data_IF_384771295755
#
_entry.id   IF_384771295755
#
_cell.length_a   1.000
_cell.length_b   1.000
_cell.length_c   1.000
_cell.angle_alpha   90.00
_cell.angle_beta   90.00
_cell.angle_gamma   90.00
#
_symmetry.space_group_name_H-M   'P 1'
#
loop_
_entity.id
_entity.type
_entity.pdbx_description
1 polymer ?
#
# COMPACT_ATOMS: atom_id res chain seq x y z
N UNK A 1 -0.59 8.59 -17.57
CA UNK A 1 -0.39 9.55 -16.42
C UNK A 1 0.64 9.20 -15.74
N UNK A 2 1.68 10.07 -15.78
CA UNK A 2 2.78 9.60 -14.78
C UNK A 2 3.01 10.00 -13.50
N UNK A 3 3.06 8.84 -12.36
CA UNK A 3 2.87 8.85 -11.34
C UNK A 3 4.33 9.01 -10.44
N UNK A 4 5.13 10.09 -9.20
CA UNK A 4 5.57 9.81 -8.72
C UNK A 4 5.68 9.54 -6.96
N UNK A 5 6.44 8.43 -6.81
CA UNK A 5 5.85 7.92 -5.66
C UNK A 5 7.31 8.37 -4.59
N UNK A 6 7.25 8.10 -3.39
CA UNK A 6 8.34 8.67 -2.36
C UNK A 6 9.23 6.78 -2.49
N UNK A 7 10.50 6.96 -2.30
CA UNK A 7 11.09 6.10 -1.93
C UNK A 7 10.27 4.51 -1.35
N UNK A 8 9.73 5.20 -0.14
CA UNK A 8 9.38 4.05 0.49
C UNK A 8 8.25 3.59 0.21
N UNK A 9 7.11 4.30 -0.88
CA UNK A 9 5.96 3.78 -1.86
C UNK A 9 6.27 2.89 -2.55
N UNK A 10 7.71 3.13 -3.60
CA UNK A 10 8.15 2.52 -4.03
C UNK A 10 8.50 1.19 -3.89
N UNK A 11 9.15 0.98 -2.39
CA UNK A 11 9.17 -0.05 -2.31
C UNK A 11 8.15 -0.76 -1.50
N UNK A 12 7.14 -0.27 -1.32
CA UNK A 12 6.06 -0.98 -1.20
C UNK A 12 5.39 -1.88 -2.16
N UNK A 13 5.60 -1.25 -3.30
CA UNK A 13 4.89 -1.62 -4.64
C UNK A 13 6.14 -2.81 -5.25
N UNK A 14 6.94 -2.57 -4.91
CA UNK A 14 8.16 -3.80 -5.23
C UNK A 14 7.76 -4.86 -4.89
N UNK A 15 7.58 -5.01 -3.30
CA UNK A 15 7.05 -6.26 -2.23
C UNK A 15 5.78 -6.52 -2.80
N UNK A 16 4.66 -5.47 -3.35
CA UNK A 16 3.39 -6.05 -4.00
C UNK A 16 3.80 -7.29 -4.94
N UNK A 17 4.54 -6.24 -6.06
CA UNK A 17 5.00 -7.72 -7.46
C UNK A 17 5.42 -8.91 -6.91
N UNK A 18 6.56 -8.97 -6.09
CA UNK A 18 7.33 -9.74 -5.39
C UNK A 18 6.55 -10.66 -4.67
N UNK A 19 5.45 -10.50 -4.30
CA UNK A 19 4.90 -11.36 -3.41
C UNK A 19 3.62 -12.05 -4.68
N UNK A 20 3.14 -11.18 -5.61
CA UNK A 20 2.72 -11.88 -6.47
C UNK A 20 3.13 -12.64 -7.01
N UNK A 21 4.42 -12.86 -7.70
CA UNK A 21 5.15 -13.56 -8.24
C UNK A 21 5.30 -15.09 -7.35
N UNK A 22 5.79 -14.51 -5.99
CA UNK A 22 6.29 -15.92 -5.46
C UNK A 22 4.42 -16.42 -5.34
N UNK A 23 3.74 -16.12 -5.01
CA UNK A 23 2.41 -16.78 -5.31
C UNK A 23 1.76 -17.36 -6.55
N UNK A 24 2.33 -16.57 -7.41
CA UNK A 24 1.72 -17.16 -8.98
C UNK A 24 0.60 -17.08 -9.21
N UNK A 25 0.57 -15.11 -8.74
CA UNK A 25 -0.48 -14.53 -9.36
C UNK A 25 -0.19 -13.72 -10.51
N UNK A 26 -1.11 -13.88 -11.64
CA UNK A 26 -0.15 -12.94 -12.88
C UNK A 26 -0.79 -11.45 -12.33
N UNK A 27 -1.54 -11.04 -11.68
CA UNK A 27 -2.03 -9.45 -11.48
C UNK A 27 -1.41 -9.31 -10.06
N UNK A 28 -1.30 -7.35 -10.01
CA UNK A 28 -1.23 -7.22 -8.77
C UNK A 28 -2.35 -6.81 -8.77
N UNK A 29 -3.01 -7.37 -7.30
CA UNK A 29 -4.11 -6.84 -6.87
C UNK A 29 -4.20 -5.74 -5.41
N UNK A 30 -5.36 -5.47 -4.84
CA UNK A 30 -5.38 -4.54 -3.92
C UNK A 30 -4.83 -5.41 -2.70
N UNK A 31 -5.03 -6.87 -2.53
CA UNK A 31 -4.41 -7.38 -1.52
C UNK A 31 -3.28 -7.67 -1.70
N UNK A 32 -2.47 -7.32 -3.04
CA UNK A 32 -0.92 -7.10 -2.77
C UNK A 32 -0.34 -6.09 -2.37
N UNK A 33 -0.99 -5.17 -2.69
CA UNK A 33 -0.95 -3.53 -2.25
C UNK A 33 -0.82 -3.49 -0.79
N UNK A 34 -1.82 -3.69 -0.37
CA UNK A 34 -1.82 -4.64 1.21
C UNK A 34 -0.70 -4.87 1.31
N UNK A 35 -0.33 -5.97 1.14
CA UNK A 35 0.92 -6.64 1.69
C UNK A 35 2.12 -5.96 1.55
N UNK A 36 2.12 -5.25 0.30
CA UNK A 36 3.60 -4.27 0.36
C UNK A 36 3.45 -3.49 1.26
N UNK A 37 2.39 -2.77 1.77
CA UNK A 37 2.49 -1.73 2.67
C UNK A 37 2.93 -2.43 3.99
N UNK A 38 2.28 -3.43 4.21
CA UNK A 38 3.22 -4.03 5.46
C UNK A 38 4.12 -4.15 5.64
N UNK A 39 4.48 -4.58 4.73
CA UNK A 39 6.11 -5.66 4.15
C UNK A 39 7.50 -4.32 4.42
N UNK A 40 7.12 -3.03 3.62
CA UNK A 40 7.77 -1.97 3.61
C UNK A 40 8.24 -1.78 5.01
N UNK A 41 7.61 -1.48 5.91
CA UNK A 41 7.71 -1.86 7.39
C UNK A 41 7.80 -0.35 8.09
N UNK A 42 8.51 0.69 7.77
CA UNK A 42 8.51 1.57 8.05
C UNK A 42 7.89 3.44 7.54
N UNK A 43 7.02 3.10 6.50
CA UNK A 43 6.20 4.03 6.34
C UNK A 43 5.00 3.76 7.44
N UNK A 44 4.36 5.33 7.14
CA UNK A 44 2.94 5.43 7.71
C UNK A 44 2.21 4.27 8.05
N UNK A 45 1.57 3.98 6.54
CA UNK A 45 0.88 3.09 6.27
C UNK A 45 1.46 1.65 7.41
N UNK A 46 2.79 1.46 7.24
CA UNK A 46 2.79 0.30 7.86
C UNK A 46 2.97 0.34 9.00
N UNK A 47 3.48 1.35 9.96
CA UNK A 47 2.96 1.97 11.38
C UNK A 47 1.12 1.69 12.01
N UNK A 48 0.36 2.20 10.91
CA UNK A 48 -0.74 1.95 11.38
C UNK A 48 -1.64 0.71 10.93
N UNK A 49 -1.29 -0.19 10.17
CA UNK A 49 -1.48 -1.37 9.40
C UNK A 49 -1.01 -2.13 10.82
N UNK A 50 0.33 -1.91 10.95
CA UNK A 50 0.97 -2.83 12.28
C UNK A 50 0.33 -2.84 13.76
N UNK A 51 0.17 -1.49 13.75
CA UNK A 51 -0.63 -1.42 15.00
C UNK A 51 -2.15 -1.93 15.44
N UNK A 52 -2.65 -2.07 13.95
CA UNK A 52 -4.34 -2.76 14.08
C UNK A 52 -3.91 -4.26 13.86
N UNK A 53 -2.55 -4.31 14.16
CA UNK A 53 -2.21 -6.16 14.27
C UNK A 53 -2.39 -6.51 13.35
N UNK A 54 -2.09 -5.89 12.14
CA UNK A 54 -1.46 -6.77 10.63
C UNK A 54 -0.30 -7.21 10.40
N UNK A 55 0.17 -8.61 10.03
CA UNK A 55 1.78 -8.79 10.29
C UNK A 55 1.75 -9.27 8.85
N UNK A 56 2.88 -9.31 8.22
CA UNK A 56 3.46 -9.63 6.80
C UNK A 56 2.80 -11.05 6.69
N UNK A 57 3.04 -11.87 7.60
CA UNK A 57 2.81 -13.34 7.79
C UNK A 57 1.09 -13.05 7.50
N UNK A 58 0.20 -12.25 8.13
CA UNK A 58 -1.07 -12.79 8.43
C UNK A 58 -1.73 -12.13 7.35
N UNK A 59 -1.36 -11.24 6.39
CA UNK A 59 -2.37 -10.52 5.12
C UNK A 59 -1.34 -11.57 3.71
N UNK A 60 -0.04 -12.60 4.17
CA UNK A 60 0.14 -13.05 3.03
C UNK A 60 -0.59 -14.54 3.31
N UNK A 61 -1.08 -15.15 4.38
CA UNK A 61 -1.46 -16.40 4.77
C UNK A 61 -3.42 -16.05 4.31
N UNK A 62 -3.60 -14.87 4.65
CA UNK A 62 -4.98 -14.51 4.11
C UNK A 62 -4.77 -14.15 2.57
N UNK A 63 -4.20 -14.39 1.84
CA UNK A 63 -4.15 -14.02 0.08
C UNK A 63 -4.22 -15.36 -0.08
N UNK A 64 -3.26 -16.21 0.16
CA UNK A 64 -3.50 -17.77 0.42
C UNK A 64 -4.82 -18.22 0.22
N UNK A 65 -4.98 -18.20 1.24
CA UNK A 65 -6.46 -19.10 1.41
C UNK A 65 -7.50 -18.14 0.68
N UNK A 66 -7.76 -16.88 0.50
CA UNK A 66 -8.55 -16.30 -0.14
C UNK A 66 -8.64 -16.14 -1.85
N UNK A 67 -7.33 -16.27 -2.46
CA UNK A 67 -7.15 -16.35 -3.86
C UNK A 67 -6.88 -17.74 -4.21
N UNK A 68 -6.14 -18.47 -3.26
CA UNK A 68 -5.04 -19.52 -3.80
C UNK A 68 -3.18 -19.42 -4.30
N UNK A 69 -3.08 -20.22 -4.54
CA UNK A 69 -1.37 -20.20 -4.76
C UNK A 69 -1.62 -21.13 -6.10
N UNK A 70 -0.45 -20.69 -6.88
CA UNK A 70 -0.33 -21.33 -8.36
C UNK A 70 1.47 -21.43 -8.55
N UNK A 71 1.89 -21.50 -9.63
CA UNK A 71 3.20 -21.46 -9.42
C UNK A 71 4.08 -20.27 -9.94
N UNK A 72 5.31 -20.34 -9.43
CA UNK A 72 5.50 -19.05 -8.97
C UNK A 72 6.03 -18.57 -10.45
N UNK A 73 5.83 -17.09 -10.56
CA UNK A 73 6.28 -16.47 -11.95
C UNK A 73 7.43 -15.79 -11.89
N UNK A 74 8.06 -16.02 -12.82
CA UNK A 74 9.60 -15.64 -13.17
C UNK A 74 9.80 -13.94 -13.71
N UNK A 75 8.73 -14.10 -14.78
CA UNK A 75 9.18 -12.88 -15.61
C UNK A 75 8.08 -11.70 -15.15
N UNK A 76 8.66 -10.89 -14.78
CA UNK A 76 7.64 -9.71 -14.16
C UNK A 76 7.18 -9.08 -15.54
N UNK A 77 7.47 -9.31 -16.46
CA UNK A 77 6.15 -8.31 -17.46
C UNK A 77 5.09 -9.57 -17.85
N UNK A 78 4.80 -10.73 -17.11
CA UNK A 78 3.97 -11.32 -16.94
C UNK A 78 2.83 -10.73 -16.52
N UNK A 79 2.94 -9.97 -15.29
CA UNK A 79 2.18 -9.29 -14.28
C UNK A 79 2.08 -7.67 -14.75
N UNK A 80 0.45 -7.48 -14.23
CA UNK A 80 -0.22 -6.30 -14.52
C UNK A 80 -0.70 -5.67 -13.09
N UNK A 81 -1.03 -4.60 -12.87
CA UNK A 81 -1.99 -4.01 -12.03
C UNK A 81 -3.31 -4.54 -12.67
N UNK A 82 -4.53 -4.95 -11.53
CA UNK A 82 -5.79 -5.15 -11.97
C UNK A 82 -6.23 -3.62 -11.77
N UNK A 83 -7.90 -3.60 -12.71
CA UNK A 83 -8.60 -2.39 -12.68
C UNK A 83 -8.73 -1.63 -11.17
N UNK A 84 -8.97 -2.45 -10.09
CA UNK A 84 -9.06 -2.12 -8.69
C UNK A 84 -7.47 -1.24 -8.46
N UNK A 85 -6.78 -2.17 -8.64
CA UNK A 85 -5.42 -1.72 -8.36
C UNK A 85 -5.01 -0.40 -9.23
N UNK A 86 -5.82 0.00 -10.00
CA UNK A 86 -5.31 1.13 -10.61
C UNK A 86 -5.71 2.18 -10.42
N UNK A 87 -6.91 1.94 -9.86
CA UNK A 87 -7.62 3.21 -9.36
C UNK A 87 -7.33 3.18 -8.07
N UNK A 88 -7.02 2.24 -7.09
CA UNK A 88 -6.45 2.53 -5.84
C UNK A 88 -5.16 3.63 -6.26
N UNK A 89 -4.48 3.62 -7.02
CA UNK A 89 -3.26 4.09 -7.49
C UNK A 89 -3.63 5.96 -7.82
N UNK A 90 -4.68 5.69 -8.50
CA UNK A 90 -5.43 7.07 -8.86
C UNK A 90 -5.69 7.65 -7.87
N UNK A 91 -6.63 6.86 -6.76
CA UNK A 91 -7.16 7.61 -5.39
C UNK A 91 -6.11 8.36 -5.26
N UNK A 92 -5.11 7.37 -4.60
CA UNK A 92 -4.02 7.85 -4.06
C UNK A 92 -3.04 8.98 -4.25
N UNK A 93 -2.98 8.75 -5.85
CA UNK A 93 -3.03 10.02 -6.68
C UNK A 93 -3.55 12.01 -6.56
N UNK A 94 -4.56 11.48 -6.74
CA UNK A 94 -5.71 12.49 -6.31
C UNK A 94 -5.73 12.79 -4.66
N UNK A 95 -5.67 11.69 -3.64
CA UNK A 95 -5.55 12.11 -2.53
C UNK A 95 -4.22 13.39 -2.40
N UNK A 96 -2.85 12.68 -2.88
CA UNK A 96 -1.91 13.55 -2.83
C UNK A 96 -1.93 15.18 -3.26
N UNK A 97 -2.57 15.22 -4.76
CA UNK A 97 -2.36 16.51 -4.63
C UNK A 97 -3.54 17.45 -3.91
N UNK A 98 -4.62 16.69 -3.53
CA UNK A 98 -5.60 17.51 -2.75
C UNK A 98 -4.88 17.91 -1.24
N UNK A 99 -3.70 17.02 -0.58
CA UNK A 99 -3.05 17.44 0.13
C UNK A 99 -1.68 17.96 0.08
N UNK A 100 -2.08 19.20 -1.71
CA UNK A 100 -0.73 19.62 -1.74
C UNK A 100 0.59 19.14 -2.04
N UNK A 101 0.86 17.37 -1.84
CA UNK A 101 2.16 16.93 -1.90
C UNK A 101 2.55 16.34 -3.76
N UNK A 102 3.58 16.35 -4.00
CA UNK A 102 4.14 16.17 -5.02
C UNK A 102 4.12 14.78 -5.15
N UNK A 103 4.59 13.85 -4.14
CA UNK A 103 5.03 12.25 -4.07
C UNK A 103 3.66 11.84 -3.30
N UNK A 104 3.92 10.46 -4.36
CA UNK A 104 2.44 9.78 -3.47
C UNK A 104 3.07 8.81 -2.68
N UNK A 105 3.01 8.66 -0.92
CA UNK A 105 3.27 7.92 -0.10
C UNK A 105 2.26 6.96 0.08
N UNK A 106 3.01 5.98 1.19
CA UNK A 106 2.49 5.24 1.34
C UNK A 106 1.33 5.36 2.17
N UNK A 107 1.20 6.33 2.90
CA UNK A 107 -0.32 6.90 3.50
C UNK A 107 -1.30 7.35 2.46
N UNK A 108 -0.89 7.61 1.41
CA UNK A 108 -1.81 7.51 -0.29
C UNK A 108 -2.34 6.47 -0.50
N UNK A 109 -1.40 5.57 -0.35
CA UNK A 109 -1.86 4.20 -1.37
C UNK A 109 -3.03 3.59 -0.11
N UNK A 110 -2.58 3.54 0.88
CA UNK A 110 -3.60 3.31 2.24
C UNK A 110 -5.06 4.18 2.03
N UNK A 111 -4.76 5.22 2.25
CA UNK A 111 -6.33 6.10 1.62
C UNK A 111 -6.94 5.62 0.69
N UNK A 112 -5.85 5.02 -1.08
CA UNK A 112 -6.74 4.49 -1.56
C UNK A 112 -6.85 3.46 -1.75
N UNK A 113 -6.64 2.60 -0.98
CA UNK A 113 -7.59 1.23 -0.53
C UNK A 113 -8.42 1.67 -0.18
N UNK A 114 -8.72 2.33 1.50
CA UNK A 114 -9.75 2.57 1.71
C UNK A 114 -10.72 3.47 1.03
N UNK A 115 -11.01 4.48 -0.09
CA UNK A 115 -11.65 4.61 -0.86
C UNK A 115 -12.04 3.93 -1.95
N UNK A 116 -11.18 2.51 -2.32
CA UNK A 116 -12.16 1.94 -3.38
C UNK A 116 -13.14 1.26 -2.60
N UNK A 117 -12.99 1.26 -1.49
CA UNK A 117 -13.83 0.49 -0.73
C UNK A 117 -14.41 -1.42 -0.84
N UNK A 118 -14.98 -1.75 -1.22
CA UNK A 118 -15.29 -3.24 -1.26
C UNK A 118 -14.42 -3.95 -2.32
N UNK A 119 -13.17 -4.57 -1.38
CA UNK A 119 -11.94 -5.16 -2.62
C UNK A 119 -11.65 -6.25 -1.41
N UNK A 120 -10.64 -7.19 -1.94
CA UNK A 120 -10.45 -8.00 -1.51
C UNK A 120 -9.23 -7.26 -0.50
N UNK A 121 -8.37 -6.27 -0.41
CA UNK A 121 -7.77 -5.74 0.89
C UNK A 121 -8.38 -5.53 1.91
N UNK A 122 -9.41 -4.72 1.40
CA UNK A 122 -10.76 -4.64 2.60
C UNK A 122 -10.90 -5.72 4.03
N UNK A 123 -11.10 -6.68 2.29
CA UNK A 123 -11.74 -7.75 3.29
C UNK A 123 -10.87 -8.59 4.15
N UNK A 124 -9.23 -8.69 3.66
CA UNK A 124 -8.54 -9.58 4.33
C UNK A 124 -8.81 -7.94 5.70
N UNK A 125 -8.38 -7.43 5.56
CA UNK A 125 -8.51 -6.32 7.15
C UNK A 125 -9.69 -6.41 7.77
N UNK A 126 -11.23 -7.35 7.32
CA UNK A 126 -11.88 -7.09 8.06
C UNK A 126 -11.60 -8.37 8.82
N UNK A 127 -11.31 -9.07 7.89
CA UNK A 127 -11.30 -10.57 8.81
C UNK A 127 -9.81 -10.76 9.48
N UNK A 128 -9.41 -9.52 9.59
CA UNK A 128 -8.37 -9.55 10.41
C UNK A 128 -8.25 -8.84 11.66
N UNK A 129 -9.74 -8.38 11.85
CA UNK A 129 -10.21 -7.48 13.16
C UNK A 129 -10.08 -6.29 12.72
N UNK A 130 -9.11 -5.76 11.96
CA UNK A 130 -9.15 -4.06 11.26
C UNK A 130 -10.42 -3.62 11.62
N UNK A 131 -10.47 -2.45 12.32
CA UNK A 131 -11.56 -1.57 12.54
C UNK A 131 -11.16 -0.50 11.26
N UNK A 132 -12.01 0.04 10.16
CA UNK A 132 -11.70 0.77 9.30
C UNK A 132 -11.83 2.26 9.84
N UNK A 133 -12.94 2.75 10.70
CA UNK A 133 -12.97 3.81 11.37
C UNK A 133 -11.62 4.24 11.88
N UNK A 134 -11.66 2.73 12.88
CA UNK A 134 -10.70 3.21 13.70
C UNK A 134 -8.79 3.61 13.29
N UNK A 135 -8.75 2.29 12.03
CA UNK A 135 -8.10 2.74 11.34
C UNK A 135 -7.90 4.33 10.75
N UNK A 136 -8.95 4.91 9.90
CA UNK A 136 -8.42 5.99 9.43
C UNK A 136 -8.41 7.26 10.46
N UNK A 137 -8.68 6.78 11.70
CA UNK A 137 -8.88 7.70 12.93
C UNK A 137 -6.98 7.80 13.24
N UNK A 138 -6.52 6.38 13.30
CA UNK A 138 -5.01 6.36 13.54
C UNK A 138 -4.36 6.93 12.88
N UNK A 139 -4.50 6.72 11.37
CA UNK A 139 -3.82 7.60 10.08
C UNK A 139 -4.06 9.12 10.28
N UNK A 140 -4.65 9.49 10.43
CA UNK A 140 -5.52 10.89 10.48
C UNK A 140 -4.45 11.60 12.00
N UNK A 141 -4.68 10.51 12.83
CA UNK A 141 -3.54 11.37 14.25
C UNK A 141 -2.06 11.23 13.76
N UNK A 142 -1.67 10.07 12.94
CA UNK A 142 -0.11 10.54 12.56
C UNK A 142 0.38 11.33 11.66
N UNK A 143 -0.51 11.29 10.55
CA UNK A 143 -0.17 12.68 9.80
C UNK A 143 -0.37 13.32 10.23
N UNK A 144 -0.96 14.10 11.39
CA UNK A 144 -0.91 15.41 11.85
C UNK A 144 0.61 15.76 12.59
N UNK A 145 1.12 14.44 13.22
CA UNK A 145 2.18 14.49 13.91
C UNK A 145 3.51 14.49 13.23
N UNK A 146 3.34 13.26 12.22
CA UNK A 146 4.19 13.44 11.41
C UNK A 146 4.24 14.02 10.00
N UNK A 147 3.31 14.78 9.37
CA UNK A 147 2.91 15.19 8.05
C UNK A 147 4.51 16.23 7.81
N UNK A 148 5.43 16.71 8.64
CA UNK A 148 6.57 17.58 7.99
C UNK A 148 7.49 16.44 7.56
N UNK A 149 7.65 16.28 8.48
CA UNK A 149 8.90 14.77 8.31
C UNK A 149 8.59 14.30 7.35
N UNK A 150 7.19 13.34 6.86
CA UNK A 150 7.22 13.03 5.95
C UNK A 150 7.56 13.88 4.70
N UNK A 151 7.54 15.01 4.73
CA UNK A 151 7.51 16.31 3.20
C UNK A 151 8.61 15.86 3.13
N UNK A 152 9.58 15.82 4.23
CA UNK A 152 11.03 15.99 4.01
C UNK A 152 12.03 15.13 3.49
N UNK A 153 11.04 14.34 3.85
CA UNK A 153 11.99 12.87 3.38
C UNK A 153 11.81 12.50 2.03
N UNK A 154 10.63 12.76 1.56
CA UNK A 154 10.19 13.32 0.10
C UNK A 154 11.36 13.75 -0.91
N UNK A 155 11.68 14.79 -0.19
CA UNK A 155 12.35 15.89 -0.83
C UNK A 155 14.28 15.96 -0.89
N UNK A 156 14.24 14.95 0.16
CA UNK A 156 15.67 14.87 0.30
C UNK A 156 15.97 13.63 -1.00
N UNK A 157 14.85 12.45 -0.60
CA UNK A 157 15.43 11.31 -1.44
C UNK A 157 15.55 12.08 -3.17
N UNK A 158 15.08 12.57 -3.02
CA UNK A 158 14.79 13.38 -4.25
C UNK A 158 16.39 13.40 -4.48
N UNK A 159 15.71 13.44 -4.31
CA UNK A 159 16.79 13.22 -3.87
C UNK A 159 15.92 12.62 -2.86
N UNK A 160 15.85 12.32 -4.00
CA UNK A 160 15.29 11.13 -3.23
C UNK A 160 14.42 10.55 -2.53
N UNK A 161 14.15 10.16 -2.39
CA UNK A 161 12.74 10.44 -1.86
C UNK A 161 12.04 10.01 -1.31
N UNK A 162 11.65 10.12 -0.84
CA UNK A 162 11.20 10.68 0.03
C UNK A 162 10.31 10.28 0.53
N UNK A 163 9.75 10.09 1.01
CA UNK A 163 8.61 9.46 2.04
C UNK A 163 7.71 10.21 2.01
N UNK A 164 6.83 10.06 2.44
CA UNK A 164 6.05 10.10 2.64
C UNK A 164 5.73 9.90 2.79
N UNK A 165 5.59 9.29 2.85
CA UNK A 165 4.83 9.01 2.97
C UNK A 165 5.21 9.19 2.64
#
# INVERSE_FOLDING_TARGET
MYYKFTARAEKALEYAQEVAMELGHNYIGTEHLLYGLVEEGTGVASKVLQNQGLTSESVKQAIEEIVGVGEEIEDANEISFTPRSKRVIENAFLEARRLGTEYIGTEHLLIGIMKEGDCVATRIMLEENVNPQGLYNELVKVLSEEGEENSESANSSSKGSYNST
#
